data_IF_547073648201
#
_entry.id   IF_547073648201
#
_cell.length_a   1.000
_cell.length_b   1.000
_cell.length_c   1.000
_cell.angle_alpha   90.00
_cell.angle_beta   90.00
_cell.angle_gamma   90.00
#
_symmetry.space_group_name_H-M   'P 1'
#
loop_
_entity.id
_entity.type
_entity.pdbx_description
1 polymer ?
#
# COMPACT_ATOMS: atom_id res chain seq x y z
N UNK A 1 -21.79 -13.58 2.71
CA UNK A 1 -20.98 -13.47 1.22
C UNK A 1 -20.57 -11.89 0.88
N UNK A 2 -18.84 -11.82 0.83
CA UNK A 2 -18.85 -10.12 0.71
C UNK A 2 -18.51 -10.29 -0.50
N UNK A 3 -19.22 -9.13 -1.52
CA UNK A 3 -18.49 -8.81 -2.45
C UNK A 3 -17.29 -8.22 -3.05
N UNK A 4 -17.10 -8.80 -3.96
CA UNK A 4 -15.34 -8.16 -4.16
C UNK A 4 -15.31 -6.77 -4.30
N UNK A 5 -14.66 -6.28 -3.86
CA UNK A 5 -14.40 -4.99 -3.92
C UNK A 5 -14.24 -4.40 -5.25
N UNK A 6 -14.82 -3.87 -6.07
CA UNK A 6 -14.66 -2.95 -7.59
C UNK A 6 -13.55 -1.79 -7.28
N UNK A 7 -12.96 -2.11 -7.67
CA UNK A 7 -11.41 -1.04 -8.20
C UNK A 7 -12.14 -0.24 -9.29
N UNK A 8 -13.17 0.25 -9.38
CA UNK A 8 -13.90 0.74 -10.88
C UNK A 8 -13.56 2.08 -10.47
N UNK A 9 -13.11 3.22 -9.84
CA UNK A 9 -12.65 4.16 -9.76
C UNK A 9 -11.00 4.66 -9.81
N UNK A 10 -10.38 3.63 -10.83
CA UNK A 10 -9.03 4.27 -10.63
C UNK A 10 -9.30 5.46 -12.08
N UNK A 11 -10.58 5.45 -12.49
CA UNK A 11 -10.51 6.03 -13.76
C UNK A 11 -10.76 7.93 -14.19
N UNK A 12 -10.71 8.33 -13.34
CA UNK A 12 -10.77 9.67 -13.00
C UNK A 12 -9.14 10.75 -12.65
N UNK A 13 -8.18 10.21 -13.02
CA UNK A 13 -6.70 10.10 -12.90
C UNK A 13 -5.81 9.55 -14.28
N UNK A 14 -4.76 10.02 -14.48
CA UNK A 14 -3.69 9.33 -15.18
C UNK A 14 -3.18 7.72 -15.29
N UNK A 15 -4.26 7.38 -14.25
CA UNK A 15 -4.27 5.34 -14.40
C UNK A 15 -5.01 5.11 -15.18
N UNK A 16 -5.86 6.23 -15.78
CA UNK A 16 -7.23 5.91 -16.32
C UNK A 16 -6.94 6.30 -17.98
N UNK A 17 -6.20 7.06 -18.03
CA UNK A 17 -5.67 7.31 -19.18
C UNK A 17 -4.69 6.20 -19.87
N UNK A 18 -3.14 5.95 -18.91
CA UNK A 18 -2.33 4.64 -18.72
C UNK A 18 -3.64 3.06 -19.34
N UNK A 19 -4.51 3.18 -18.35
CA UNK A 19 -5.09 2.03 -18.81
C UNK A 19 -5.62 1.57 -20.12
N UNK A 20 -6.61 2.57 -21.09
CA UNK A 20 -6.45 2.66 -22.36
C UNK A 20 -5.56 2.49 -23.25
N UNK A 21 -4.24 3.37 -23.01
CA UNK A 21 -3.45 3.13 -24.05
C UNK A 21 -2.96 2.05 -23.73
N UNK A 22 -2.91 0.66 -22.51
CA UNK A 22 -2.38 -0.29 -22.66
C UNK A 22 -2.60 -1.53 -23.11
N UNK A 23 -4.32 -1.46 -23.08
CA UNK A 23 -5.45 -1.99 -23.24
C UNK A 23 -5.25 -2.19 -25.15
N UNK A 24 -5.21 -0.80 -25.70
CA UNK A 24 -4.97 -1.08 -27.02
C UNK A 24 -3.62 -1.80 -27.98
N UNK A 25 -2.21 -1.68 -26.88
CA UNK A 25 -1.43 -2.43 -27.34
C UNK A 25 -1.25 -3.31 -27.08
N UNK A 26 -1.85 -3.84 -26.16
CA UNK A 26 -1.41 -5.13 -25.48
C UNK A 26 -2.76 -6.17 -25.58
N UNK A 27 -4.01 -5.87 -25.87
CA UNK A 27 -5.04 -6.63 -25.53
C UNK A 27 -5.43 -6.66 -24.03
N UNK A 28 -7.49 -6.54 -24.66
CA UNK A 28 -7.81 -6.37 -22.94
C UNK A 28 -7.48 -8.16 -22.21
N UNK A 29 -7.34 -7.66 -21.25
CA UNK A 29 -7.11 -9.00 -20.17
C UNK A 29 -5.64 -8.67 -20.01
N UNK A 30 -4.78 -8.17 -20.63
CA UNK A 30 -3.31 -7.56 -20.25
C UNK A 30 -2.96 -7.65 -18.67
N UNK A 31 -1.69 -7.78 -18.33
CA UNK A 31 -0.99 -7.57 -17.11
C UNK A 31 -0.68 -6.24 -17.33
N UNK A 32 -0.89 -4.92 -16.24
CA UNK A 32 -0.43 -4.02 -16.38
C UNK A 32 0.59 -3.48 -15.56
N UNK A 33 0.67 -3.44 -14.41
CA UNK A 33 1.32 -3.34 -13.01
C UNK A 33 1.44 -4.34 -12.01
N UNK A 34 2.42 -3.96 -11.11
CA UNK A 34 2.37 -4.47 -9.86
C UNK A 34 1.85 -3.09 -8.87
N UNK A 35 0.79 -3.89 -7.83
CA UNK A 35 0.58 -2.87 -6.62
C UNK A 35 1.18 -3.38 -5.88
N UNK A 36 0.69 -2.45 -4.65
CA UNK A 36 1.21 -2.66 -3.20
C UNK A 36 0.00 -3.06 -1.83
N UNK A 37 -1.11 -3.23 -2.67
CA UNK A 37 -2.03 -3.75 -1.58
C UNK A 37 -3.17 -4.32 -2.39
N UNK A 38 -3.88 -5.47 -1.86
CA UNK A 38 -5.20 -6.16 -2.41
C UNK A 38 -6.28 -5.57 -1.20
N UNK A 39 -7.78 -6.35 -1.58
CA UNK A 39 -8.57 -5.98 -0.73
C UNK A 39 -8.54 -6.91 0.76
N UNK A 40 -7.86 -6.68 1.49
CA UNK A 40 -8.11 -7.87 3.05
C UNK A 40 -8.68 -6.54 3.72
N UNK A 41 -9.01 -7.41 5.11
CA UNK A 41 -10.15 -7.12 6.18
C UNK A 41 -9.58 -5.42 6.32
N UNK A 42 -8.14 -5.42 6.73
CA UNK A 42 -7.67 -4.30 7.33
C UNK A 42 -7.28 -3.05 6.08
N UNK A 43 -7.68 -3.71 4.96
CA UNK A 43 -7.00 -2.88 3.68
C UNK A 43 -9.23 -2.19 3.43
N UNK A 44 -10.26 -2.85 3.85
CA UNK A 44 -11.49 -2.44 3.22
C UNK A 44 -11.79 -1.16 4.52
N UNK A 45 -11.49 -1.26 5.82
CA UNK A 45 -11.59 -0.08 6.76
C UNK A 45 -11.02 1.22 5.92
N UNK A 46 -9.80 0.87 5.90
CA UNK A 46 -8.94 2.11 5.21
C UNK A 46 -9.56 2.86 4.05
N UNK A 47 -9.73 1.94 2.82
CA UNK A 47 -10.84 2.43 2.12
C UNK A 47 -11.95 2.68 2.06
N UNK A 48 -13.09 2.63 3.53
CA UNK A 48 -14.23 2.92 3.94
C UNK A 48 -13.69 4.40 4.13
N UNK A 49 -12.49 4.29 4.97
CA UNK A 49 -12.95 5.97 5.98
C UNK A 49 -12.04 7.22 4.68
N UNK A 50 -11.38 6.88 3.92
CA UNK A 50 -10.74 7.17 2.49
C UNK A 50 -11.31 7.77 1.87
N UNK A 51 -12.50 7.17 1.15
CA UNK A 51 -13.61 7.29 0.30
C UNK A 51 -14.56 8.01 0.79
N UNK A 52 -15.15 7.93 2.57
CA UNK A 52 -15.58 8.63 2.83
C UNK A 52 -15.37 10.25 3.40
N UNK A 53 -13.99 9.94 3.52
CA UNK A 53 -13.55 11.87 3.56
C UNK A 53 -12.74 12.25 2.47
N UNK A 54 -12.79 11.46 1.74
CA UNK A 54 -12.33 12.22 0.25
C UNK A 54 -12.87 12.11 -1.00
N UNK A 55 -14.02 11.26 -0.63
CA UNK A 55 -15.08 11.19 -2.01
C UNK A 55 -14.65 10.10 -3.12
N UNK A 56 -13.77 9.84 -2.90
CA UNK A 56 -12.66 8.61 -4.04
C UNK A 56 -12.02 7.85 -3.42
N UNK A 57 -12.17 6.41 -3.70
CA UNK A 57 -11.31 5.69 -3.90
C UNK A 57 -9.80 5.69 -3.86
N UNK A 58 -9.00 5.30 -2.37
CA UNK A 58 -7.31 5.64 -2.38
C UNK A 58 -6.36 4.57 -3.42
N UNK A 59 -5.69 5.31 -3.98
CA UNK A 59 -4.71 4.26 -4.64
C UNK A 59 -3.64 3.73 -4.14
N UNK A 60 -2.95 3.00 -4.47
CA UNK A 60 -1.53 2.77 -3.95
C UNK A 60 -0.51 3.84 -3.01
N UNK A 61 -0.54 4.94 -3.63
CA UNK A 61 -0.09 6.15 -2.97
C UNK A 61 -0.07 6.63 -1.36
N UNK A 62 -1.77 6.66 -1.54
CA UNK A 62 -2.48 6.88 -0.35
C UNK A 62 -2.68 5.42 0.65
N UNK A 63 -2.51 4.09 0.00
CA UNK A 63 -1.96 3.02 1.11
C UNK A 63 -0.94 3.05 1.34
N UNK A 64 0.32 3.24 1.15
CA UNK A 64 1.73 3.21 1.43
C UNK A 64 1.87 4.51 2.28
N UNK A 65 1.53 5.33 1.65
CA UNK A 65 1.45 6.41 2.96
C UNK A 65 0.93 6.39 4.47
N UNK A 66 -0.30 5.89 4.22
CA UNK A 66 -0.69 5.48 5.34
C UNK A 66 0.12 4.42 6.30
N UNK A 67 0.61 3.53 5.52
CA UNK A 67 1.72 2.40 6.34
C UNK A 67 3.11 3.01 6.66
N UNK A 68 3.27 3.95 6.01
CA UNK A 68 4.70 4.73 6.48
C UNK A 68 4.25 5.33 7.62
N UNK A 69 3.43 6.19 7.94
CA UNK A 69 2.75 7.18 8.50
C UNK A 69 2.84 5.77 10.11
N UNK A 70 2.13 4.97 9.91
CA UNK A 70 2.24 3.91 11.24
C UNK A 70 3.73 3.47 11.51
N UNK A 71 4.53 2.92 10.34
CA UNK A 71 5.56 2.70 10.89
C UNK A 71 6.60 3.29 11.53
N UNK A 72 6.43 5.15 11.29
CA UNK A 72 6.90 6.08 12.22
C UNK A 72 6.50 6.13 13.36
N UNK A 73 5.29 5.70 13.44
CA UNK A 73 4.09 6.06 14.67
C UNK A 73 4.71 4.76 15.69
N UNK A 74 4.94 3.34 14.98
CA UNK A 74 5.56 2.95 15.54
C UNK A 74 7.15 2.52 16.46
N UNK A 75 7.63 3.26 15.44
CA UNK A 75 8.90 3.64 16.10
C UNK A 75 9.44 4.67 17.02
N UNK A 76 8.17 5.67 16.99
CA UNK A 76 8.31 6.75 18.00
C UNK A 76 7.98 6.02 19.07
N UNK A 77 6.42 4.89 19.00
CA UNK A 77 6.08 4.46 20.37
C UNK A 77 7.28 3.57 21.03
N UNK A 78 8.05 2.90 19.84
CA UNK A 78 9.15 1.94 20.39
C UNK A 78 10.40 2.86 20.96
N UNK A 79 11.01 3.89 20.84
CA UNK A 79 11.43 4.52 21.28
C UNK A 79 11.94 4.64 22.96
N UNK A 80 10.93 4.22 23.36
CA UNK A 80 10.34 5.07 24.88
C UNK A 80 10.25 6.27 25.08
N UNK A 81 10.86 7.29 26.26
CA UNK A 81 10.42 8.18 26.85
C UNK A 81 11.44 9.41 26.30
N UNK A 82 11.12 10.15 25.36
CA UNK A 82 11.76 11.30 24.66
C UNK A 82 12.25 11.86 25.85
N UNK A 83 13.40 12.68 25.43
CA UNK A 83 14.26 13.02 26.91
C UNK A 83 14.41 15.13 26.52
N UNK A 84 13.27 15.27 25.81
CA UNK A 84 13.61 16.52 25.35
C UNK A 84 15.09 16.81 24.07
N UNK A 85 15.98 16.48 24.11
CA UNK A 85 17.38 16.37 23.82
C UNK A 85 16.67 15.79 22.66
N UNK A 86 17.19 16.69 20.88
CA UNK A 86 16.81 16.19 19.88
C UNK A 86 17.93 14.94 19.53
N UNK A 87 19.00 15.18 19.40
CA UNK A 87 20.09 14.23 19.01
C UNK A 87 19.78 12.69 19.79
N UNK A 88 19.52 12.90 20.46
CA UNK A 88 19.51 11.28 21.59
C UNK A 88 18.16 11.12 21.35
N UNK A 89 16.56 12.06 21.24
CA UNK A 89 15.30 10.99 20.29
C UNK A 89 15.79 10.90 19.11
N UNK A 90 16.22 11.80 18.12
CA UNK A 90 16.32 11.15 17.34
C UNK A 90 17.31 9.81 16.63
N UNK A 91 17.93 9.47 17.56
CA UNK A 91 19.04 8.06 17.74
C UNK A 91 17.85 6.74 18.53
N UNK A 92 17.20 7.74 19.63
CA UNK A 92 16.40 6.69 19.86
C UNK A 92 15.35 5.82 18.60
N UNK A 93 14.33 7.31 18.32
CA UNK A 93 13.58 7.00 16.90
C UNK A 93 14.09 6.15 16.19
N UNK A 94 15.19 6.40 15.24
CA UNK A 94 16.02 5.39 14.49
C UNK A 94 16.38 4.71 14.54
N UNK A 95 16.95 4.30 16.06
CA UNK A 95 17.27 2.70 16.59
C UNK A 95 15.57 1.55 16.48
N UNK A 96 14.47 2.59 17.16
CA UNK A 96 13.53 1.53 17.08
C UNK A 96 13.01 1.71 15.77
N UNK A 97 12.76 2.02 14.75
CA UNK A 97 12.26 1.75 13.37
C UNK A 97 13.55 0.69 12.96
N UNK A 98 14.54 0.54 12.72
CA UNK A 98 15.70 -0.40 12.55
C UNK A 98 14.71 -1.52 13.31
N UNK A 99 14.26 -1.53 14.26
CA UNK A 99 14.15 -2.69 15.38
C UNK A 99 12.65 -3.40 14.70
N UNK A 100 12.34 -2.90 13.64
CA UNK A 100 10.81 -3.39 13.66
C UNK A 100 10.76 -4.16 12.95
N UNK A 101 10.15 -5.76 13.18
CA UNK A 101 9.52 -6.50 12.28
C UNK A 101 8.19 -6.98 12.55
N UNK A 102 7.79 -8.04 11.39
CA UNK A 102 6.56 -8.11 10.84
C UNK A 102 5.54 -7.09 10.96
N UNK A 103 5.54 -5.76 10.61
CA UNK A 103 4.89 -4.94 10.67
C UNK A 103 3.42 -5.47 9.56
N UNK A 104 2.56 -5.23 10.36
CA UNK A 104 1.09 -5.52 9.79
C UNK A 104 0.76 -4.24 9.27
N UNK A 105 0.85 -3.86 8.33
CA UNK A 105 0.63 -2.90 7.22
C UNK A 105 -0.90 -3.25 6.41
N UNK A 106 -1.89 -2.24 5.69
CA UNK A 106 -2.85 -2.27 5.28
C UNK A 106 -2.54 -2.67 3.67
N UNK A 107 -1.17 -2.71 3.09
CA UNK A 107 -0.25 -2.90 2.45
C UNK A 107 0.44 -4.76 2.04
N UNK A 108 -0.10 -5.21 2.94
CA UNK A 108 0.76 -6.71 3.62
C UNK A 108 1.47 -6.48 4.41
N UNK A 109 2.03 -7.86 5.00
CA UNK A 109 2.66 -7.75 6.19
C UNK A 109 4.50 -7.19 5.15
N UNK A 110 4.79 -6.76 6.27
CA UNK A 110 6.84 -6.54 5.89
C UNK A 110 7.78 -6.61 7.11
N UNK A 111 8.96 -6.77 6.28
CA UNK A 111 10.13 -6.87 7.84
C UNK A 111 11.09 -5.90 6.73
N UNK A 112 11.82 -5.61 7.06
CA UNK A 112 13.16 -4.92 6.69
C UNK A 112 14.09 -4.99 6.75
N UNK A 113 14.88 -4.85 5.62
CA UNK A 113 16.60 -5.69 5.58
C UNK A 113 17.86 -4.83 5.95
N UNK A 114 18.42 -5.28 5.89
CA UNK A 114 19.58 -4.53 7.02
C UNK A 114 19.94 -3.51 6.32
N UNK A 115 19.31 -2.40 4.75
CA UNK A 115 19.60 -1.43 4.31
C UNK A 115 18.26 -0.67 4.33
N UNK A 116 17.05 -0.89 5.11
CA UNK A 116 15.96 -0.68 5.29
C UNK A 116 15.02 -0.74 4.46
N UNK A 117 15.15 -1.51 3.39
CA UNK A 117 14.09 -1.72 2.57
C UNK A 117 13.01 -3.08 2.73
N UNK A 118 11.79 -2.59 2.57
CA UNK A 118 10.56 -3.27 3.04
C UNK A 118 10.99 -4.76 1.96
N UNK A 119 11.00 -5.94 2.47
CA UNK A 119 10.36 -7.45 2.63
C UNK A 119 9.18 -7.51 2.43
N UNK A 120 8.24 -7.45 1.15
CA UNK A 120 7.49 -7.50 1.32
C UNK A 120 6.85 -8.35 -0.08
N UNK A 121 5.55 -9.23 0.08
CA UNK A 121 5.30 -9.45 -1.48
C UNK A 121 4.97 -8.39 -2.66
N UNK A 122 5.12 -8.00 -3.71
CA UNK A 122 4.19 -7.73 -4.88
C UNK A 122 3.32 -7.97 -5.04
N UNK A 123 2.23 -7.37 -5.55
CA UNK A 123 0.66 -7.91 -5.83
C UNK A 123 0.42 -7.57 -7.23
N UNK A 124 0.62 -8.51 -8.44
CA UNK A 124 0.40 -8.60 -10.44
C UNK A 124 -1.36 -8.06 -10.10
N UNK A 125 -1.17 -6.95 -10.70
CA UNK A 125 -2.94 -6.78 -11.27
C UNK A 125 -2.85 -6.85 -12.45
N UNK A 126 -4.18 -7.14 -13.30
CA UNK A 126 -4.36 -7.24 -14.75
C UNK A 126 -5.78 -6.25 -14.91
N UNK A 127 -5.60 -6.10 -16.25
CA UNK A 127 -6.87 -5.46 -16.77
C UNK A 127 -8.25 -6.79 -16.79
N UNK A 128 -9.37 -6.68 -16.08
CA UNK A 128 -10.06 -7.78 -16.61
C UNK A 128 -10.91 -7.52 -17.88
N UNK A 129 -11.88 -8.76 -18.59
CA UNK A 129 -12.48 -8.17 -19.63
C UNK A 129 -13.55 -7.68 -19.51
N UNK A 130 -13.85 -6.69 -18.63
CA UNK A 130 -14.84 -5.86 -18.13
C UNK A 130 -14.10 -4.30 -18.01
N UNK A 131 -12.57 -4.42 -18.12
CA UNK A 131 -12.08 -2.92 -17.92
C UNK A 131 -11.62 -2.60 -16.70
N UNK A 132 -11.78 -3.51 -15.38
CA UNK A 132 -11.57 -3.11 -14.35
C UNK A 132 -9.97 -3.12 -13.90
N UNK A 133 -9.30 -3.03 -12.82
CA UNK A 133 -7.89 -3.41 -12.57
C UNK A 133 -8.83 -4.77 -11.73
N UNK A 134 -8.15 -5.87 -11.80
CA UNK A 134 -8.54 -6.87 -10.94
C UNK A 134 -6.79 -7.08 -9.94
N UNK A 135 -6.86 -7.60 -8.60
CA UNK A 135 -5.87 -8.52 -8.42
C UNK A 135 -5.59 -10.06 -9.12
N UNK A 136 -4.39 -10.55 -9.98
CA UNK A 136 -3.95 -11.42 -10.80
C UNK A 136 -3.10 -12.14 -9.67
N UNK A 137 -2.47 -11.93 -9.09
CA UNK A 137 -1.69 -12.76 -8.00
C UNK A 137 -0.37 -12.25 -6.97
N UNK A 138 -0.15 -12.64 -5.93
CA UNK A 138 1.05 -12.20 -4.92
C UNK A 138 1.84 -13.01 -5.74
N UNK A 139 3.35 -12.06 -5.61
CA UNK A 139 4.96 -12.37 -5.96
C UNK A 139 5.46 -12.15 -4.95
N UNK A 140 6.00 -13.16 -3.96
CA UNK A 140 6.99 -12.72 -2.58
C UNK A 140 8.29 -13.54 -3.03
N UNK A 141 9.30 -12.36 -2.24
CA UNK A 141 10.72 -12.64 -2.10
C UNK A 141 10.91 -14.47 -2.07
#
# INVERSE_FOLDING_TARGET
MLQPYRVSRLSQGPGGIFKAAWEDLNGSGSVVAYGSFTTKDATKEFIDRYTNKHGYVPDDVAALTWDAMRIVQAAIEGAGELTGDIKTNHKAVRDALASIKDFAGITGSMTFAEDGDPVKCAVIVRISDAGEFEFYKSVCP
#
